data_IF_287457806130
#
_entry.id   IF_287457806130
#
_cell.length_a   1.000
_cell.length_b   1.000
_cell.length_c   1.000
_cell.angle_alpha   90.00
_cell.angle_beta   90.00
_cell.angle_gamma   90.00
#
_symmetry.space_group_name_H-M   'P 1'
#
loop_
_entity.id
_entity.type
_entity.pdbx_description
1 polymer ?
#
# COMPACT_ATOMS: atom_id res chain seq x y z
N UNK A 1 -18.06 -32.68 19.09
CA UNK A 1 -18.11 -31.66 18.51
C UNK A 1 -16.58 -31.13 18.80
N UNK A 2 -16.24 -31.80 19.81
CA UNK A 2 -15.00 -31.36 20.71
C UNK A 2 -13.58 -31.39 19.35
N UNK A 3 -13.52 -32.65 18.61
CA UNK A 3 -12.48 -32.52 17.35
C UNK A 3 -12.22 -31.64 16.24
N UNK A 4 -13.41 -30.85 15.85
CA UNK A 4 -13.70 -30.46 14.68
C UNK A 4 -13.61 -28.72 15.38
N UNK A 5 -13.41 -28.75 16.37
CA UNK A 5 -12.92 -27.37 16.82
C UNK A 5 -11.90 -27.28 17.23
N UNK A 6 -11.12 -28.18 17.48
CA UNK A 6 -9.72 -28.39 17.75
C UNK A 6 -8.71 -28.32 16.55
N UNK A 7 -9.49 -28.81 15.15
CA UNK A 7 -9.00 -29.17 13.92
C UNK A 7 -8.94 -27.79 13.51
N UNK A 8 -10.28 -26.96 13.41
CA UNK A 8 -10.39 -25.45 13.04
C UNK A 8 -9.59 -24.49 13.37
N UNK A 9 -8.97 -24.42 14.82
CA UNK A 9 -8.55 -24.04 15.96
C UNK A 9 -6.76 -23.55 15.32
N UNK A 10 -6.29 -24.92 15.03
CA UNK A 10 -4.96 -25.50 14.47
C UNK A 10 -4.93 -24.42 13.12
N UNK A 11 -6.19 -24.98 12.16
CA UNK A 11 -5.57 -24.43 10.84
C UNK A 11 -6.29 -22.66 11.06
N UNK A 12 -6.75 -21.92 11.96
CA UNK A 12 -6.89 -20.45 11.96
C UNK A 12 -5.34 -19.91 12.31
N UNK A 13 -5.15 -20.96 13.42
CA UNK A 13 -3.65 -19.98 14.17
C UNK A 13 -2.57 -20.29 12.67
N UNK A 14 -2.32 -21.41 11.97
CA UNK A 14 -1.55 -21.40 10.67
C UNK A 14 -1.98 -20.76 9.63
N UNK A 15 -3.46 -20.15 9.51
CA UNK A 15 -3.29 -19.63 9.01
C UNK A 15 -3.39 -18.05 8.64
N UNK A 16 -3.61 -17.84 10.17
CA UNK A 16 -3.21 -16.08 10.75
C UNK A 16 -1.96 -15.68 10.57
N UNK A 17 -0.66 -16.69 10.90
CA UNK A 17 0.05 -16.77 10.86
C UNK A 17 1.43 -16.38 9.93
N UNK A 18 0.22 -17.10 8.73
CA UNK A 18 0.99 -17.15 7.39
C UNK A 18 0.68 -15.49 6.36
N UNK A 19 -0.19 -14.96 7.28
CA UNK A 19 -1.16 -13.82 6.76
C UNK A 19 -0.41 -12.66 6.81
N UNK A 20 -0.34 -12.95 8.24
CA UNK A 20 0.97 -11.86 9.10
C UNK A 20 2.01 -11.88 8.39
N UNK A 21 2.32 -13.32 8.67
CA UNK A 21 4.34 -13.20 7.46
C UNK A 21 4.03 -12.39 6.10
N UNK A 22 3.16 -12.68 5.76
CA UNK A 22 3.04 -12.21 4.02
C UNK A 22 2.62 -10.91 4.35
N UNK A 23 2.14 -9.89 4.88
CA UNK A 23 2.12 -8.60 5.32
C UNK A 23 2.85 -7.94 5.82
N UNK A 24 3.79 -8.36 6.95
CA UNK A 24 4.93 -8.28 7.03
C UNK A 24 5.66 -8.19 6.15
N UNK A 25 6.42 -8.86 5.12
CA UNK A 25 7.03 -8.87 4.23
C UNK A 25 6.72 -8.00 2.93
N UNK A 26 5.13 -7.73 2.40
CA UNK A 26 4.81 -6.81 1.64
C UNK A 26 5.20 -5.17 2.39
N UNK A 27 4.82 -5.19 3.27
CA UNK A 27 5.33 -3.47 4.12
C UNK A 27 6.46 -3.37 4.05
N UNK A 28 7.57 -4.35 4.17
CA UNK A 28 8.78 -4.03 3.85
C UNK A 28 9.67 -3.70 2.79
N UNK A 29 8.68 -4.64 1.83
CA UNK A 29 9.41 -4.25 0.26
C UNK A 29 8.41 -2.73 0.31
N UNK A 30 7.31 -2.39 0.33
CA UNK A 30 6.95 -1.18 -0.13
C UNK A 30 8.00 -0.12 0.17
N UNK A 31 7.98 -0.03 2.01
CA UNK A 31 9.18 1.02 2.57
C UNK A 31 10.10 0.88 1.78
N UNK A 32 10.76 -0.58 1.51
CA UNK A 32 12.21 -0.29 0.96
C UNK A 32 12.35 0.54 -0.36
N UNK A 33 11.15 0.21 -1.93
CA UNK A 33 10.74 1.05 -2.96
C UNK A 33 11.06 2.02 -2.35
N UNK A 34 10.42 2.85 -1.49
CA UNK A 34 9.92 4.28 -1.31
C UNK A 34 11.28 4.88 -0.97
N UNK A 35 11.93 4.10 0.06
CA UNK A 35 13.23 4.64 0.56
C UNK A 35 14.25 4.50 -0.66
N UNK A 36 14.39 3.74 -1.61
CA UNK A 36 15.10 3.72 -2.75
C UNK A 36 14.89 4.88 -3.60
N UNK A 37 13.24 5.19 -3.73
CA UNK A 37 12.78 6.41 -4.70
C UNK A 37 13.39 7.75 -4.03
N UNK A 38 13.87 7.51 -2.53
CA UNK A 38 14.04 9.03 -1.96
C UNK A 38 13.11 9.76 -1.67
N UNK A 39 11.61 8.95 -1.41
CA UNK A 39 10.38 9.60 -0.34
C UNK A 39 10.67 9.47 0.90
N UNK A 40 11.31 8.60 1.55
CA UNK A 40 11.74 8.15 2.36
C UNK A 40 13.04 8.16 3.17
N UNK A 41 13.86 8.42 3.94
CA UNK A 41 15.08 8.45 4.18
C UNK A 41 15.76 7.72 4.02
N UNK A 42 16.99 7.61 2.87
CA UNK A 42 17.71 6.85 2.03
C UNK A 42 18.44 6.06 3.19
N UNK A 43 18.89 6.50 4.09
CA UNK A 43 19.10 5.62 5.57
C UNK A 43 18.74 3.72 5.85
N UNK A 44 16.91 4.09 5.07
CA UNK A 44 16.41 3.02 5.45
C UNK A 44 16.31 1.70 4.37
N UNK A 45 17.01 2.57 3.33
CA UNK A 45 17.26 1.48 1.74
C UNK A 45 18.49 1.07 1.98
N UNK A 46 19.46 1.43 2.74
CA UNK A 46 20.85 0.45 3.37
C UNK A 46 20.24 -1.04 3.62
N UNK A 47 20.72 -1.60 2.64
CA UNK A 47 20.85 -3.17 2.36
C UNK A 47 22.26 -3.64 3.81
N UNK A 48 22.29 -4.87 4.49
CA UNK A 48 23.33 -5.65 5.21
C UNK A 48 24.20 -6.23 4.28
N UNK A 49 24.96 -7.01 4.53
CA UNK A 49 26.27 -7.68 3.79
C UNK A 49 25.05 -8.70 3.00
N UNK A 50 24.30 -9.04 3.08
CA UNK A 50 23.38 -10.39 2.45
C UNK A 50 22.23 -9.66 1.52
N UNK A 51 21.94 -7.84 1.40
CA UNK A 51 21.10 -7.34 0.42
C UNK A 51 19.77 -7.50 1.36
N UNK A 52 19.70 -8.08 2.87
CA UNK A 52 18.22 -7.75 3.46
C UNK A 52 18.24 -7.04 3.85
N UNK A 53 17.13 -5.73 4.04
CA UNK A 53 16.77 -4.84 4.44
C UNK A 53 16.82 -4.83 6.11
N UNK A 54 17.51 -5.31 7.15
CA UNK A 54 16.99 -6.01 8.42
C UNK A 54 16.23 -4.96 9.38
N UNK A 55 16.57 -3.11 9.05
CA UNK A 55 16.56 -2.41 9.27
C UNK A 55 15.13 -1.79 9.28
N UNK A 56 14.38 -2.17 8.23
CA UNK A 56 13.42 -2.07 7.59
C UNK A 56 12.35 -2.66 8.03
N UNK A 57 12.96 -3.98 8.50
CA UNK A 57 12.00 -5.33 8.80
C UNK A 57 11.64 -4.82 10.44
N UNK A 58 12.79 -4.52 10.88
CA UNK A 58 12.59 -4.50 12.67
C UNK A 58 12.25 -3.33 13.07
N UNK A 59 12.13 -2.15 12.15
CA UNK A 59 11.32 -0.87 12.39
C UNK A 59 9.94 -1.29 12.06
N UNK A 60 9.29 -1.74 10.84
CA UNK A 60 8.18 -2.37 11.33
C UNK A 60 7.28 -2.96 11.76
N UNK A 61 8.47 -4.14 12.56
CA UNK A 61 8.02 -5.22 13.46
C UNK A 61 7.66 -4.29 14.55
N UNK A 62 8.64 -3.35 15.60
CA UNK A 62 8.18 -2.98 16.16
C UNK A 62 7.24 -2.04 15.99
N UNK A 63 6.83 -1.07 14.67
CA UNK A 63 5.97 -0.27 15.09
C UNK A 63 4.52 -1.47 14.99
N UNK A 64 4.32 -2.37 13.98
CA UNK A 64 3.41 -3.17 14.62
C UNK A 64 2.86 -3.41 15.62
N UNK A 65 4.14 -4.39 16.15
CA UNK A 65 3.69 -4.59 17.52
C UNK A 65 3.44 -3.71 18.86
N UNK A 66 4.25 -2.63 18.52
CA UNK A 66 3.51 -1.35 19.68
C UNK A 66 1.83 -0.59 19.24
N UNK A 67 1.30 -0.86 17.61
CA UNK A 67 0.09 -0.67 17.83
C UNK A 67 -0.47 -1.59 17.87
N UNK A 68 -0.73 -3.37 17.67
CA UNK A 68 -1.45 -4.10 18.19
C UNK A 68 -1.19 -4.09 19.37
N UNK A 69 -0.10 -3.53 20.43
CA UNK A 69 -0.75 -3.47 21.85
C UNK A 69 -1.65 -2.25 22.40
N UNK A 70 -1.59 -1.27 21.71
CA UNK A 70 -1.68 -0.17 22.19
C UNK A 70 -3.81 0.43 21.71
N UNK A 71 -3.89 -0.33 20.70
CA UNK A 71 -4.90 0.08 20.42
C UNK A 71 -6.18 -0.79 19.60
N UNK A 72 -7.40 -1.04 19.71
CA UNK A 72 -8.15 -1.96 19.79
C UNK A 72 -8.41 -2.46 18.12
N UNK A 73 -8.46 -4.08 18.03
CA UNK A 73 -8.71 -4.68 17.28
C UNK A 73 -9.80 -4.01 15.66
N UNK A 74 -10.82 -3.48 16.23
CA UNK A 74 -12.32 -2.94 15.49
C UNK A 74 -11.71 -1.75 15.13
N UNK A 75 -10.78 -1.09 15.87
CA UNK A 75 -10.50 0.55 15.18
C UNK A 75 -9.48 0.35 14.32
N UNK A 76 -8.23 -0.70 14.76
CA UNK A 76 -7.40 -1.20 13.27
C UNK A 76 -8.36 -1.64 12.15
N UNK A 77 -9.41 -2.43 12.28
CA UNK A 77 -9.87 -2.75 11.27
C UNK A 77 -10.56 -1.91 10.65
N UNK A 78 -11.30 -0.80 10.97
CA UNK A 78 -12.09 0.23 10.33
C UNK A 78 -11.16 1.31 9.61
N UNK A 79 -10.09 1.50 9.94
CA UNK A 79 -9.04 2.33 9.23
C UNK A 79 -8.40 1.36 8.33
N UNK A 80 -7.98 -0.30 8.05
CA UNK A 80 -7.27 -0.69 7.07
C UNK A 80 -8.55 -0.77 6.38
N UNK A 81 -9.39 -1.14 6.32
CA UNK A 81 -11.01 -1.27 5.32
C UNK A 81 -10.66 0.09 4.86
N UNK A 82 -11.16 0.89 5.33
CA UNK A 82 -11.10 2.47 4.31
C UNK A 82 -9.80 2.52 3.69
N UNK A 83 -8.45 2.18 4.13
CA UNK A 83 -7.13 2.38 3.16
C UNK A 83 -7.64 1.51 1.53
N UNK A 84 -8.07 0.24 2.22
CA UNK A 84 -7.99 -0.95 1.30
C UNK A 84 -8.59 -0.11 0.34
N UNK A 85 -9.75 -0.19 0.61
CA UNK A 85 -10.84 0.25 -0.52
C UNK A 85 -10.72 1.46 -1.47
N UNK A 86 -10.17 2.35 -0.30
CA UNK A 86 -9.59 3.70 -1.42
C UNK A 86 -8.16 3.37 -2.24
N UNK A 87 -7.05 2.63 -1.54
CA UNK A 87 -6.11 1.82 -2.88
C UNK A 87 -7.42 0.79 -4.00
N UNK A 88 -7.90 0.70 -4.24
CA UNK A 88 -9.11 -0.16 -4.86
C UNK A 88 -9.53 0.85 -6.13
N UNK A 89 -9.97 1.93 -5.10
CA UNK A 89 -10.69 3.20 -6.04
C UNK A 89 -9.55 3.86 -6.90
N UNK A 90 -8.10 3.99 -6.24
CA UNK A 90 -6.79 4.78 -7.00
C UNK A 90 -6.24 3.55 -7.95
N UNK A 91 -6.27 2.48 -8.05
CA UNK A 91 -5.93 1.27 -8.63
C UNK A 91 -6.74 1.37 -10.25
N UNK A 92 -8.16 0.69 -9.68
CA UNK A 92 -8.63 1.46 -10.78
C UNK A 92 -9.20 2.17 -11.26
N UNK A 93 -8.79 3.67 -11.08
CA UNK A 93 -8.63 4.92 -11.61
C UNK A 93 -7.23 4.71 -12.55
N UNK A 94 -6.76 4.21 -11.96
CA UNK A 94 -5.06 4.59 -12.34
C UNK A 94 -4.97 3.47 -13.96
N UNK A 95 -5.54 2.68 -14.02
CA UNK A 95 -5.81 1.56 -14.69
C UNK A 95 -6.59 2.47 -16.08
N UNK A 96 -7.35 2.87 -16.18
CA UNK A 96 -8.32 3.86 -16.90
C UNK A 96 -7.20 4.86 -17.74
N UNK A 97 -6.71 5.07 -16.58
CA UNK A 97 -5.52 6.36 -16.81
C UNK A 97 -4.34 6.24 -18.02
N UNK A 98 -3.95 4.40 -17.23
CA UNK A 98 -2.57 4.63 -17.58
C UNK A 98 -2.92 3.86 -19.28
N UNK A 99 -4.16 3.46 -19.66
CA UNK A 99 -4.86 3.16 -20.79
C UNK A 99 -5.03 4.72 -21.95
N UNK A 100 -5.21 5.59 -21.42
CA UNK A 100 -5.29 7.03 -22.20
C UNK A 100 -4.05 7.28 -22.14
N UNK A 101 -2.71 7.28 -21.22
CA UNK A 101 -1.71 7.94 -21.62
C UNK A 101 -0.50 7.21 -22.21
N UNK A 102 -0.71 5.90 -21.81
CA UNK A 102 -0.08 4.40 -23.04
C UNK A 102 -0.17 3.78 -23.45
N UNK A 103 -0.97 3.76 -24.61
CA UNK A 103 -1.56 2.86 -25.38
C UNK A 103 -0.63 2.03 -25.81
N UNK A 104 0.86 2.34 -25.94
CA UNK A 104 1.80 1.54 -26.70
C UNK A 104 2.43 0.20 -26.12
N UNK A 105 1.85 0.43 -24.94
CA UNK A 105 2.51 -1.08 -24.10
C UNK A 105 2.28 -1.95 -23.85
N UNK A 106 2.87 -3.28 -24.48
CA UNK A 106 2.74 -4.60 -24.31
C UNK A 106 2.04 -4.95 -23.09
N UNK A 107 0.61 -5.15 -23.13
CA UNK A 107 0.23 -5.96 -21.76
C UNK A 107 0.04 -7.17 -22.32
N UNK A 108 0.21 -8.48 -20.97
CA UNK A 108 -0.12 -9.60 -21.37
C UNK A 108 -0.97 -10.20 -20.52
N UNK A 109 -1.51 -9.45 -19.89
CA UNK A 109 -3.00 -9.36 -19.74
C UNK A 109 -3.80 -7.99 -19.73
N UNK A 110 -5.24 -8.49 -20.21
CA UNK A 110 -6.14 -7.11 -20.59
C UNK A 110 -7.22 -7.58 -19.48
N UNK A 111 -7.59 -6.53 -18.86
CA UNK A 111 -8.95 -6.85 -17.96
C UNK A 111 -10.13 -6.71 -19.02
N UNK A 112 -11.38 -7.68 -19.22
CA UNK A 112 -12.05 -7.46 -20.39
C UNK A 112 -13.02 -6.35 -19.59
N UNK A 113 -13.84 -5.58 -20.95
CA UNK A 113 -14.62 -4.94 -20.33
C UNK A 113 -14.21 -3.82 -20.18
N UNK A 114 -13.21 -3.16 -20.14
CA UNK A 114 -12.72 -2.01 -20.12
C UNK A 114 -13.10 -1.16 -20.38
N UNK A 115 -13.68 -0.03 -20.17
CA UNK A 115 -13.84 0.66 -18.58
C UNK A 115 -14.79 0.53 -18.13
N UNK A 116 -15.71 -0.46 -18.49
CA UNK A 116 -16.92 -0.38 -17.99
C UNK A 116 -16.65 -1.10 -15.71
N UNK A 117 -15.87 -2.44 -16.27
CA UNK A 117 -15.04 -3.17 -14.94
C UNK A 117 -14.40 -2.20 -14.18
N UNK A 118 -13.36 -1.51 -14.39
CA UNK A 118 -13.08 -0.74 -13.42
C UNK A 118 -14.03 0.60 -13.14
N UNK A 119 -15.06 1.12 -13.50
CA UNK A 119 -16.26 1.93 -12.87
C UNK A 119 -16.54 1.04 -12.22
N UNK A 120 -17.55 0.40 -12.66
CA UNK A 120 -18.25 -0.84 -11.58
C UNK A 120 -17.54 -1.07 -10.25
N UNK A 121 -16.08 -1.12 -10.45
CA UNK A 121 -15.45 -1.80 -8.80
C UNK A 121 -15.41 -0.15 -8.53
N UNK A 122 -15.48 1.07 -9.38
CA UNK A 122 -15.21 2.04 -8.40
C UNK A 122 -16.33 2.37 -7.98
N UNK A 123 -17.43 1.88 -8.22
CA UNK A 123 -19.14 2.59 -7.99
C UNK A 123 -19.35 1.67 -6.76
N UNK A 124 -18.45 0.42 -6.53
CA UNK A 124 -18.75 -0.43 -5.80
C UNK A 124 -18.26 -0.24 -4.32
N UNK A 125 -16.65 -0.12 -4.27
CA UNK A 125 -15.35 0.91 -3.37
C UNK A 125 -16.29 1.84 -3.05
N UNK A 126 -16.89 2.92 -3.65
CA UNK A 126 -17.42 4.06 -3.19
C UNK A 126 -18.99 3.68 -2.16
N UNK A 127 -19.66 2.54 -2.50
CA UNK A 127 -20.79 2.18 -2.14
C UNK A 127 -20.29 1.70 -0.54
N UNK A 128 -20.01 0.72 -0.51
CA UNK A 128 -18.78 0.43 0.60
C UNK A 128 -18.46 1.15 1.87
N UNK A 129 -17.83 2.15 1.42
CA UNK A 129 -17.13 3.60 1.61
C UNK A 129 -17.77 4.52 2.50
N UNK A 130 -19.04 4.69 1.60
CA UNK A 130 -20.40 5.63 2.31
C UNK A 130 -21.46 5.25 3.40
N UNK A 131 -21.07 3.46 3.50
CA UNK A 131 -22.12 2.88 4.47
C UNK A 131 -20.99 2.81 5.59
N UNK A 132 -19.69 3.39 5.63
CA UNK A 132 -18.56 3.52 7.00
C UNK A 132 -19.27 4.68 7.86
N UNK A 133 -18.63 4.74 8.97
CA UNK A 133 -19.07 5.49 9.88
C UNK A 133 -18.13 7.30 9.69
N UNK A 134 -18.74 8.06 9.69
CA UNK A 134 -18.30 9.27 9.96
C UNK A 134 -16.91 9.68 9.77
N UNK A 135 -16.39 9.18 11.39
CA UNK A 135 -15.28 8.72 12.45
C UNK A 135 -14.44 8.70 11.19
N UNK A 136 -14.30 7.40 10.89
CA UNK A 136 -13.54 6.69 9.98
C UNK A 136 -13.20 7.73 8.84
N UNK A 137 -13.72 8.53 8.31
CA UNK A 137 -13.82 9.71 6.63
C UNK A 137 -12.77 10.86 7.83
N UNK A 138 -12.92 11.01 8.87
CA UNK A 138 -12.29 12.00 9.33
C UNK A 138 -10.86 11.46 9.62
N UNK A 139 -10.61 10.76 9.96
CA UNK A 139 -9.32 9.65 10.44
C UNK A 139 -8.74 9.51 9.61
N UNK A 140 -9.11 8.88 8.83
CA UNK A 140 -8.34 8.75 6.96
C UNK A 140 -7.62 9.84 6.32
N UNK A 141 -8.75 11.24 6.47
CA UNK A 141 -8.32 12.29 5.98
C UNK A 141 -7.02 13.12 6.83
N UNK A 142 -7.10 13.08 8.47
CA UNK A 142 -5.84 13.30 9.09
C UNK A 142 -4.45 12.43 8.51
N UNK A 143 -4.63 11.22 8.41
CA UNK A 143 -3.50 10.68 7.99
C UNK A 143 -3.34 10.81 6.67
N UNK A 144 -4.52 11.38 5.36
CA UNK A 144 -3.92 11.32 4.41
C UNK A 144 -3.11 13.43 3.95
N UNK A 145 -3.40 13.78 4.88
CA UNK A 145 -2.99 15.23 5.62
C UNK A 145 -1.31 14.78 5.75
N UNK A 146 -1.58 13.83 7.11
CA UNK A 146 0.09 13.87 7.68
C UNK A 146 0.95 13.50 6.89
N UNK A 147 0.70 12.35 5.75
CA UNK A 147 1.01 11.71 4.70
C UNK A 147 1.66 12.89 3.68
N UNK A 148 0.56 13.44 3.21
CA UNK A 148 0.81 14.52 1.88
C UNK A 148 1.75 15.63 3.06
N UNK A 149 1.86 15.88 4.04
CA UNK A 149 2.47 17.09 4.82
C UNK A 149 4.21 16.11 4.71
N UNK A 150 4.39 14.67 5.43
CA UNK A 150 6.01 14.44 5.68
C UNK A 150 6.10 14.32 4.32
N UNK A 151 5.63 13.73 2.85
CA UNK A 151 5.87 14.11 1.77
C UNK A 151 6.29 15.37 1.04
N UNK A 152 5.53 16.25 1.54
CA UNK A 152 5.92 17.72 0.81
C UNK A 152 7.32 17.81 1.73
N UNK A 153 7.38 17.78 3.18
CA UNK A 153 8.44 18.39 3.87
C UNK A 153 9.60 17.61 3.48
N UNK A 154 9.58 16.16 3.56
CA UNK A 154 11.06 15.64 3.23
C UNK A 154 11.13 15.03 1.52
N UNK A 155 9.90 14.84 0.87
CA UNK A 155 9.59 14.35 -0.47
C UNK A 155 10.11 15.49 -1.58
N UNK A 156 9.63 16.68 -1.23
CA UNK A 156 10.14 18.04 -2.27
C UNK A 156 11.54 18.45 -2.43
N UNK A 157 12.36 17.64 -1.13
CA UNK A 157 13.75 17.92 -1.26
C UNK A 157 14.69 17.33 -1.80
N UNK A 158 14.22 15.86 -2.01
CA UNK A 158 15.11 14.99 -1.66
C UNK A 158 14.42 13.83 -2.85
N UNK A 159 13.31 13.93 -3.59
CA UNK A 159 12.96 12.97 -4.48
C UNK A 159 13.43 13.47 -6.01
N UNK A 160 14.47 11.93 -5.96
CA UNK A 160 15.16 11.75 -7.45
C UNK A 160 14.69 11.68 -8.69
N UNK A 161 13.15 11.53 -8.19
CA UNK A 161 12.30 11.30 -9.19
C UNK A 161 12.47 12.72 -10.54
N UNK A 162 12.44 13.76 -10.30
CA UNK A 162 12.42 14.87 -10.66
C UNK A 162 13.76 15.03 -12.10
N UNK A 163 15.37 14.13 -11.06
CA UNK A 163 16.00 13.82 -12.12
C UNK A 163 15.96 12.97 -12.80
N UNK A 164 15.30 12.03 -12.70
CA UNK A 164 14.88 10.29 -13.71
C UNK A 164 14.42 10.73 -15.16
N UNK A 165 13.47 11.90 -14.23
CA UNK A 165 12.32 12.35 -15.83
C UNK A 165 13.20 12.97 -16.20
N UNK A 166 14.37 14.31 -15.82
CA UNK A 166 14.93 15.18 -16.95
C UNK A 166 15.84 14.77 -17.91
N UNK A 167 16.14 12.95 -17.38
CA UNK A 167 16.98 12.22 -18.17
C UNK A 167 16.44 11.44 -19.00
N UNK A 168 15.15 11.10 -18.81
CA UNK A 168 14.91 10.09 -20.08
C UNK A 168 13.84 11.37 -20.95
N UNK A 169 13.67 12.35 -20.53
CA UNK A 169 13.03 13.52 -21.77
C UNK A 169 14.28 13.81 -22.27
N UNK A 170 15.49 14.15 -21.75
CA UNK A 170 16.97 14.36 -22.65
C UNK A 170 17.14 13.47 -23.09
N UNK A 171 17.22 11.37 -23.63
CA UNK A 171 17.09 10.37 -24.05
C UNK A 171 15.99 10.25 -25.26
N UNK A 172 15.26 10.54 -25.17
CA UNK A 172 14.03 10.48 -26.04
C UNK A 172 13.97 12.14 -27.39
N UNK A 173 15.01 12.45 -26.67
CA UNK A 173 15.39 14.13 -27.45
C UNK A 173 16.12 14.11 -29.04
N UNK A 174 16.82 12.35 -28.68
CA UNK A 174 18.31 12.21 -29.47
C UNK A 174 17.96 10.85 -29.69
#
# INVERSE_FOLDING_TARGET
MYWASGIISVGALAGLTTVVMVLMLGQCRVLFAMARDGLVPRQLAKTGSRGTPVRVTVLVAVLVATTASVFPITKLEEMVNVGTLFAFILVSAGVVVLRRTRPDLQRGFTAPWVPLLPIAAVCACLWLMLNLTALTWIRFGIWLVAGTAIYVGYGRRHSAQGLRQARESATRRC
#
